data_IF_187796001539
#
_entry.id   IF_187796001539
#
_cell.length_a   1.000
_cell.length_b   1.000
_cell.length_c   1.000
_cell.angle_alpha   90.00
_cell.angle_beta   90.00
_cell.angle_gamma   90.00
#
_symmetry.space_group_name_H-M   'P 1'
#
loop_
_entity.id
_entity.type
_entity.pdbx_description
1 polymer ?
#
# COMPACT_ATOMS: atom_id res chain seq x y z
N UNK A 1 21.32 -19.34 17.10
CA UNK A 1 21.37 -18.24 18.43
C UNK A 1 20.66 -16.49 18.12
N UNK A 2 19.93 -17.06 19.28
CA UNK A 2 18.99 -15.41 19.75
C UNK A 2 20.44 -14.25 19.53
N UNK A 3 20.55 -13.56 18.41
CA UNK A 3 20.77 -11.71 18.80
C UNK A 3 19.38 -11.28 19.21
N UNK A 4 19.64 -11.07 20.70
CA UNK A 4 18.33 -10.10 21.12
C UNK A 4 18.72 -8.86 20.69
N UNK A 5 17.63 -8.66 19.85
CA UNK A 5 17.45 -6.94 19.79
C UNK A 5 17.21 -6.45 21.44
N UNK A 6 18.01 -5.72 21.67
CA UNK A 6 17.84 -4.58 22.95
C UNK A 6 16.63 -4.48 22.86
N UNK A 7 15.28 -4.65 23.52
CA UNK A 7 14.33 -3.87 23.83
C UNK A 7 14.92 -1.79 24.84
N UNK A 8 14.51 -0.88 23.90
CA UNK A 8 13.63 -0.06 24.23
C UNK A 8 12.72 0.90 23.55
N UNK A 9 12.15 -0.21 23.23
CA UNK A 9 10.20 0.06 22.54
C UNK A 9 9.93 0.51 24.00
N UNK A 10 9.76 2.18 24.21
CA UNK A 10 8.95 2.85 25.29
C UNK A 10 7.68 2.14 25.64
N UNK A 11 7.32 1.86 26.80
CA UNK A 11 6.01 1.24 27.30
C UNK A 11 4.88 1.47 26.37
N UNK A 12 4.81 3.04 25.89
CA UNK A 12 3.86 3.34 24.84
C UNK A 12 4.06 2.81 23.44
N UNK A 13 5.55 3.36 22.78
CA UNK A 13 5.37 1.95 21.45
C UNK A 13 5.15 1.08 21.32
N UNK A 14 5.68 -0.41 22.38
CA UNK A 14 4.81 -1.27 22.41
C UNK A 14 3.36 -1.39 22.28
N UNK A 15 2.78 -0.80 23.08
CA UNK A 15 1.25 -0.34 23.41
C UNK A 15 0.60 -0.22 21.79
N UNK A 16 1.19 1.01 21.44
CA UNK A 16 0.52 1.27 19.66
C UNK A 16 0.93 0.42 19.04
N UNK A 17 1.72 -0.39 18.77
CA UNK A 17 2.14 -1.29 18.30
C UNK A 17 1.14 -2.76 18.10
N UNK A 18 0.89 -2.92 19.14
CA UNK A 18 -0.07 -4.10 20.07
C UNK A 18 -1.12 -3.66 19.20
N UNK A 19 -1.62 -2.48 19.67
CA UNK A 19 -2.97 -1.95 19.51
C UNK A 19 -3.00 -2.19 17.75
N UNK A 20 -2.16 -1.55 16.95
CA UNK A 20 -2.22 -1.93 15.69
C UNK A 20 -2.18 -2.86 15.29
N UNK A 21 -1.79 -3.88 15.52
CA UNK A 21 -1.98 -5.20 15.18
C UNK A 21 -3.37 -6.35 15.80
N UNK A 22 -3.66 -5.73 16.82
CA UNK A 22 -5.52 -5.83 17.27
C UNK A 22 -6.34 -5.39 16.40
N UNK A 23 -6.18 -3.90 16.15
CA UNK A 23 -7.20 -3.23 14.97
C UNK A 23 -7.16 -3.98 13.77
N UNK A 24 -5.96 -4.81 13.06
CA UNK A 24 -5.77 -4.94 11.92
C UNK A 24 -6.10 -6.53 11.58
N UNK A 25 -6.06 -6.99 12.63
CA UNK A 25 -6.75 -8.87 13.01
C UNK A 25 -8.26 -8.73 12.88
N UNK A 26 -8.57 -7.67 13.57
CA UNK A 26 -10.28 -7.46 13.78
C UNK A 26 -10.78 -6.78 12.73
N UNK A 27 -9.87 -6.36 11.60
CA UNK A 27 -10.66 -5.64 9.99
C UNK A 27 -10.89 -6.86 9.38
N UNK A 28 -12.39 -7.11 9.02
CA UNK A 28 -12.86 -7.37 8.03
C UNK A 28 -12.93 -6.62 6.73
N UNK A 29 -12.22 -7.69 5.93
CA UNK A 29 -12.07 -6.94 4.58
C UNK A 29 -13.19 -7.00 3.72
N UNK A 30 -13.60 -6.46 2.96
CA UNK A 30 -14.86 -6.07 2.07
C UNK A 30 -14.31 -6.13 0.50
N UNK A 31 -14.76 -6.94 -0.43
CA UNK A 31 -14.64 -7.11 -2.01
C UNK A 31 -15.24 -5.51 -2.40
N UNK A 32 -14.14 -5.25 -2.87
CA UNK A 32 -14.35 -3.42 -3.84
C UNK A 32 -14.40 -3.89 -5.15
N UNK A 33 -15.67 -4.13 -5.72
CA UNK A 33 -15.57 -4.00 -7.60
C UNK A 33 -15.46 -3.09 -7.98
N UNK A 34 -15.66 -1.81 -7.40
CA UNK A 34 -14.80 -0.68 -8.40
C UNK A 34 -13.49 -0.19 -8.66
N UNK A 35 -13.09 1.04 -9.19
CA UNK A 35 -11.31 1.15 -9.45
C UNK A 35 -10.70 1.27 -8.07
N UNK A 36 -9.56 0.97 -8.58
CA UNK A 36 -8.65 1.04 -7.26
C UNK A 36 -6.76 1.16 -7.79
N UNK A 37 -6.45 2.48 -7.50
CA UNK A 37 -5.03 2.68 -7.51
C UNK A 37 -4.15 2.75 -6.71
N UNK A 38 -3.44 1.43 -6.75
CA UNK A 38 -2.30 1.08 -5.64
C UNK A 38 -0.89 1.91 -5.79
N UNK A 39 -0.81 3.31 -5.35
CA UNK A 39 0.55 4.06 -5.44
C UNK A 39 1.63 3.28 -3.88
N UNK A 40 2.68 2.66 -4.56
CA UNK A 40 3.58 1.66 -4.05
C UNK A 40 4.77 1.73 -3.94
N UNK A 41 6.32 2.08 -3.41
CA UNK A 41 6.98 2.22 -3.84
C UNK A 41 7.75 0.69 -4.55
N UNK A 42 8.58 0.99 -5.13
CA UNK A 42 9.29 -0.31 -5.91
C UNK A 42 9.59 -1.44 -5.36
N UNK A 43 8.36 -3.05 -5.15
CA UNK A 43 9.24 -3.67 -4.85
C UNK A 43 10.30 -4.59 -4.94
N UNK A 44 11.28 -4.47 -4.45
CA UNK A 44 12.99 -4.91 -4.73
C UNK A 44 12.56 -6.40 -3.82
N UNK A 45 12.82 -7.39 -4.29
CA UNK A 45 13.29 -8.97 -3.87
C UNK A 45 14.62 -9.21 -3.60
N UNK A 46 14.20 -9.50 -2.36
CA UNK A 46 15.92 -10.24 -1.78
C UNK A 46 16.12 -11.31 -2.19
N UNK A 47 15.30 -12.22 -1.71
CA UNK A 47 15.49 -14.25 -2.01
C UNK A 47 14.04 -14.73 -2.14
N UNK A 48 15.04 -15.26 -3.45
CA UNK A 48 13.83 -16.37 -4.29
C UNK A 48 13.61 -17.60 -3.69
N UNK A 49 12.74 -18.13 -3.24
CA UNK A 49 12.37 -19.17 -2.74
C UNK A 49 11.62 -19.92 -3.90
N UNK A 50 11.36 -21.68 -3.55
CA UNK A 50 11.22 -22.43 -4.56
C UNK A 50 9.92 -22.05 -4.36
N UNK A 51 9.31 -22.19 -6.11
CA UNK A 51 7.73 -22.04 -6.38
C UNK A 51 7.97 -20.91 -7.12
N UNK A 52 9.21 -19.89 -7.07
CA UNK A 52 9.24 -18.92 -7.77
C UNK A 52 8.76 -17.32 -6.67
N UNK A 53 8.29 -17.70 -5.66
CA UNK A 53 7.94 -16.67 -4.76
C UNK A 53 9.28 -15.83 -4.40
N UNK A 54 9.13 -14.33 -3.83
CA UNK A 54 9.98 -13.77 -3.87
C UNK A 54 9.97 -13.28 -2.58
N UNK A 55 10.57 -12.85 -1.32
CA UNK A 55 10.64 -12.61 -0.18
C UNK A 55 11.55 -10.86 -0.42
N UNK A 56 11.33 -10.01 0.58
CA UNK A 56 12.16 -8.82 0.79
C UNK A 56 12.84 -9.46 1.75
N UNK A 57 13.75 -8.10 2.31
CA UNK A 57 14.18 -7.78 3.46
C UNK A 57 13.87 -8.70 4.97
N UNK A 58 12.88 -8.09 5.17
CA UNK A 58 12.10 -8.20 6.38
C UNK A 58 11.09 -10.03 6.22
N UNK A 59 11.45 -10.50 5.09
CA UNK A 59 10.75 -11.69 4.76
C UNK A 59 9.36 -11.80 4.51
N UNK A 60 9.22 -10.72 3.75
CA UNK A 60 7.62 -10.46 3.23
C UNK A 60 7.27 -11.09 2.00
N UNK A 61 6.36 -11.57 2.11
CA UNK A 61 6.21 -11.80 0.32
C UNK A 61 6.20 -10.84 -0.44
N UNK A 62 6.51 -10.66 -1.81
CA UNK A 62 6.60 -9.68 -2.59
C UNK A 62 5.61 -10.15 -3.61
N UNK A 63 4.22 -9.65 -3.23
CA UNK A 63 3.36 -10.09 -4.60
C UNK A 63 3.68 -8.21 -5.42
N UNK A 64 2.79 -8.58 -6.47
CA UNK A 64 3.23 -7.53 -7.32
C UNK A 64 1.78 -6.45 -7.22
N UNK A 65 1.22 -6.49 -6.77
CA UNK A 65 -0.70 -6.06 -5.97
C UNK A 65 -0.23 -6.12 -4.92
N UNK A 66 0.63 -6.61 -3.87
CA UNK A 66 0.35 -6.37 -2.28
C UNK A 66 -0.95 -7.00 -1.82
N UNK A 67 -1.44 -8.20 -2.06
CA UNK A 67 -2.48 -9.03 -2.09
C UNK A 67 -3.33 -8.50 -2.27
N UNK A 68 -4.19 -7.36 -2.74
CA UNK A 68 -4.75 -6.64 -2.82
C UNK A 68 -6.16 -7.42 -4.23
N UNK A 69 -5.66 -8.00 -4.99
CA UNK A 69 -5.99 -8.12 -6.16
C UNK A 69 -7.57 -9.19 -6.20
N UNK A 70 -7.37 -9.87 -5.38
CA UNK A 70 -8.70 -10.69 -4.75
C UNK A 70 -9.66 -10.04 -4.39
N UNK A 71 -9.02 -8.81 -3.56
CA UNK A 71 -10.29 -8.10 -2.89
C UNK A 71 -10.89 -6.80 -3.92
N UNK A 72 -9.96 -6.55 -5.15
CA UNK A 72 -10.28 -5.21 -5.23
C UNK A 72 -9.81 -5.90 -6.67
N UNK A 73 -10.31 -6.06 -8.05
CA UNK A 73 -10.52 -6.88 -9.35
C UNK A 73 -9.55 -6.11 -10.21
N UNK A 74 -10.12 -4.29 -9.93
CA UNK A 74 -9.93 -3.40 -11.03
C UNK A 74 -8.99 -2.60 -10.51
N UNK A 75 -8.00 -3.33 -9.87
CA UNK A 75 -6.68 -2.95 -9.13
C UNK A 75 -5.85 -2.26 -10.34
N UNK A 76 -4.93 -1.15 -10.38
CA UNK A 76 -3.96 -0.61 -10.88
C UNK A 76 -3.27 -0.07 -9.64
N UNK A 77 -2.05 -0.60 -10.42
CA UNK A 77 -0.54 -0.44 -9.60
C UNK A 77 -0.09 0.23 -10.43
N UNK A 78 0.81 1.21 -9.50
CA UNK A 78 1.27 2.49 -9.88
C UNK A 78 2.67 2.49 -9.14
N UNK A 79 3.95 2.14 -9.51
CA UNK A 79 5.32 2.65 -8.36
C UNK A 79 5.68 3.94 -8.51
N UNK A 80 5.92 4.37 -7.17
CA UNK A 80 6.41 6.00 -6.64
C UNK A 80 7.84 5.95 -6.31
N UNK A 81 8.84 6.54 -6.58
CA UNK A 81 9.74 6.58 -5.68
C UNK A 81 10.05 6.43 -4.20
N UNK A 82 11.39 5.96 -3.52
CA UNK A 82 11.22 5.71 -1.96
C UNK A 82 10.98 4.22 -1.58
N UNK A 83 10.50 4.52 -0.17
CA UNK A 83 10.11 3.61 0.45
C UNK A 83 8.98 3.48 1.11
N UNK A 84 7.94 2.75 1.87
CA UNK A 84 7.31 2.84 2.43
C UNK A 84 7.21 4.28 3.38
N UNK A 85 8.00 4.49 4.24
CA UNK A 85 8.54 5.99 5.11
C UNK A 85 9.18 7.44 4.28
N UNK A 86 9.81 6.80 3.17
CA UNK A 86 10.14 7.69 1.91
C UNK A 86 9.11 8.37 0.75
N UNK A 87 8.37 7.79 0.50
CA UNK A 87 7.38 7.91 -0.78
C UNK A 87 6.49 8.84 -0.50
N UNK A 88 6.23 9.57 0.66
CA UNK A 88 5.07 10.55 1.13
C UNK A 88 5.98 11.82 1.60
N UNK A 89 7.19 11.81 1.25
CA UNK A 89 8.21 12.95 2.07
C UNK A 89 9.27 13.27 0.88
N UNK A 90 9.58 14.71 0.88
CA UNK A 90 10.30 15.02 -0.49
C UNK A 90 11.89 14.88 -0.83
N UNK A 91 12.13 13.69 -2.22
CA UNK A 91 11.39 14.93 -3.33
C UNK A 91 10.56 13.97 -3.45
N UNK A 92 9.91 12.45 -3.03
CA UNK A 92 9.20 11.23 -3.52
C UNK A 92 7.89 12.02 -3.79
N UNK A 93 7.46 12.71 -2.76
CA UNK A 93 5.81 13.23 -2.66
C UNK A 93 5.56 13.81 -4.01
N UNK A 94 6.11 14.32 -4.48
CA UNK A 94 5.90 15.43 -5.63
C UNK A 94 5.79 14.09 -6.99
N UNK A 95 6.67 13.23 -7.03
CA UNK A 95 6.35 12.55 -8.20
C UNK A 95 5.04 11.57 -7.85
N UNK A 96 4.65 11.05 -6.13
CA UNK A 96 3.54 10.72 -6.50
C UNK A 96 2.15 11.76 -6.32
N UNK A 97 2.25 12.66 -5.83
CA UNK A 97 1.22 13.64 -6.25
C UNK A 97 1.20 13.80 -7.89
N UNK A 98 2.25 13.96 -8.68
CA UNK A 98 2.26 14.05 -10.28
C UNK A 98 1.35 12.86 -10.46
N UNK A 99 1.62 11.49 -10.12
CA UNK A 99 0.92 10.29 -10.61
C UNK A 99 -0.70 10.53 -10.42
N UNK A 100 -0.60 10.94 -8.68
CA UNK A 100 -2.58 11.01 -8.53
C UNK A 100 -2.50 12.21 -9.30
N UNK A 101 -2.47 13.07 -9.81
CA UNK A 101 -2.96 13.63 -10.22
C UNK A 101 -3.43 13.49 -12.19
N UNK A 102 -2.18 12.60 -12.80
CA UNK A 102 -2.53 11.96 -14.04
C UNK A 102 -3.83 10.99 -13.83
N UNK A 103 -3.55 10.38 -12.78
CA UNK A 103 -5.10 9.27 -12.84
C UNK A 103 -6.42 9.78 -12.48
N UNK A 104 -6.41 11.08 -11.89
CA UNK A 104 -7.31 11.94 -11.35
C UNK A 104 -8.49 12.61 -13.00
N UNK A 105 -7.49 12.99 -13.85
CA UNK A 105 -7.51 14.15 -15.25
C UNK A 105 -7.99 12.19 -15.69
N UNK A 106 -7.43 11.83 -15.87
CA UNK A 106 -8.11 10.26 -17.26
C UNK A 106 -9.25 10.03 -16.35
N UNK A 107 -9.50 9.79 -15.23
CA UNK A 107 -11.36 9.36 -14.47
C UNK A 107 -12.26 10.51 -15.11
N UNK A 108 -11.54 11.88 -14.88
CA UNK A 108 -12.41 12.94 -15.28
C UNK A 108 -13.14 13.19 -16.99
N UNK A 109 -12.10 12.85 -17.77
CA UNK A 109 -12.34 12.73 -19.01
C UNK A 109 -13.21 11.53 -19.20
N UNK A 110 -13.24 10.47 -19.01
CA UNK A 110 -13.95 9.17 -19.23
C UNK A 110 -15.33 9.96 -18.49
N UNK A 111 -15.45 10.03 -17.56
CA UNK A 111 -16.99 10.31 -16.89
C UNK A 111 -17.71 11.00 -18.01
N UNK A 112 -19.16 10.65 -17.88
CA UNK A 112 -20.29 11.32 -19.24
C UNK A 112 -20.41 12.14 -17.95
N UNK A 113 -20.93 13.51 -18.63
CA UNK A 113 -21.18 14.84 -17.92
C UNK A 113 -22.75 14.26 -17.01
N UNK A 114 -22.34 13.58 -15.77
CA UNK A 114 -23.68 13.08 -15.00
C UNK A 114 -23.68 13.82 -13.54
N UNK A 115 -24.49 14.76 -13.35
CA UNK A 115 -24.82 15.56 -12.57
C UNK A 115 -24.37 15.26 -11.02
N UNK A 116 -23.50 16.92 -10.99
CA UNK A 116 -23.29 17.04 -9.49
C UNK A 116 -24.48 16.15 -8.82
N UNK A 117 -24.06 15.66 -7.83
CA UNK A 117 -25.07 15.37 -6.50
C UNK A 117 -25.49 16.67 -5.83
N UNK A 118 -26.43 17.08 -6.55
CA UNK A 118 -27.45 17.84 -5.73
C UNK A 118 -28.68 16.82 -4.95
N UNK A 119 -28.80 17.37 -3.56
CA UNK A 119 -29.67 16.21 -2.66
C UNK A 119 -29.15 15.30 -2.05
N UNK A 120 -29.12 15.07 -0.25
CA UNK A 120 -29.23 15.65 0.66
C UNK A 120 -28.73 16.40 1.83
#
# INVERSE_FOLDING_TARGET
GRLAAQPSASPVEAAIEAAFYEASAAYRLRRWDGPMTLFRPPVTGRWHLAGGRVVDKDRQYVLDDNGWRDWAPALEVIEVPGDHDSMVLDPNAQALAARIRAVMAATETDAPTSRLHAAE
#
